data_IF_147763866079
#
_entry.id   IF_147763866079
#
_cell.length_a   1.000
_cell.length_b   1.000
_cell.length_c   1.000
_cell.angle_alpha   90.00
_cell.angle_beta   90.00
_cell.angle_gamma   90.00
#
_symmetry.space_group_name_H-M   'P 1'
#
loop_
_entity.id
_entity.type
_entity.pdbx_description
1 polymer ?
#
# COMPACT_ATOMS: atom_id res chain seq x y z
N UNK A 1 13.40 -15.17 55.79
CA UNK A 1 12.96 -16.22 54.54
C UNK A 1 13.67 -16.24 53.31
N UNK A 2 14.87 -17.09 53.67
CA UNK A 2 16.02 -16.76 52.31
C UNK A 2 15.19 -17.74 51.36
N UNK A 3 14.99 -16.94 50.30
CA UNK A 3 14.64 -17.25 48.56
C UNK A 3 15.85 -17.54 47.75
N UNK A 4 16.01 -18.20 47.14
CA UNK A 4 17.03 -19.07 46.38
C UNK A 4 16.75 -19.18 45.30
N UNK A 5 18.24 -18.79 44.17
CA UNK A 5 18.18 -19.57 43.12
C UNK A 5 17.55 -18.88 42.02
N UNK A 6 18.18 -18.29 40.61
CA UNK A 6 18.16 -18.82 39.51
C UNK A 6 19.27 -18.38 38.70
N UNK A 7 20.25 -18.72 38.50
CA UNK A 7 21.53 -18.13 37.67
C UNK A 7 21.42 -18.72 36.25
N UNK A 8 21.03 -17.90 34.91
CA UNK A 8 20.72 -18.69 34.18
C UNK A 8 22.02 -18.16 33.00
N UNK A 9 22.97 -19.26 32.83
CA UNK A 9 24.20 -19.55 32.09
C UNK A 9 24.05 -19.22 30.40
N UNK A 10 23.66 -18.26 30.30
CA UNK A 10 23.77 -17.98 28.53
C UNK A 10 24.93 -17.60 27.62
N UNK A 11 25.01 -19.10 27.21
CA UNK A 11 26.95 -19.59 26.43
C UNK A 11 26.19 -18.82 25.29
N UNK A 12 26.61 -17.40 25.41
CA UNK A 12 26.78 -16.05 23.96
C UNK A 12 28.24 -16.50 23.32
N UNK A 13 27.51 -17.23 22.63
CA UNK A 13 28.84 -17.69 21.43
C UNK A 13 29.53 -16.45 20.98
N UNK A 14 30.70 -16.16 21.08
CA UNK A 14 31.53 -15.13 20.37
C UNK A 14 32.07 -15.59 19.53
N UNK A 15 31.38 -15.39 18.20
CA UNK A 15 31.83 -15.26 16.54
C UNK A 15 32.70 -13.94 16.15
N UNK A 16 33.65 -14.79 16.80
CA UNK A 16 35.19 -13.89 16.49
C UNK A 16 35.40 -14.27 14.90
N UNK A 17 34.82 -13.08 14.24
CA UNK A 17 35.29 -13.69 12.83
C UNK A 17 37.15 -13.17 12.61
N UNK A 18 37.73 -14.15 12.41
CA UNK A 18 39.41 -13.57 12.62
C UNK A 18 39.36 -13.59 10.76
N UNK A 19 38.96 -12.17 10.38
CA UNK A 19 39.67 -11.77 9.01
C UNK A 19 40.85 -12.26 8.56
N UNK A 20 41.13 -13.81 8.18
CA UNK A 20 42.22 -13.83 7.64
C UNK A 20 42.76 -13.34 6.80
N UNK A 21 43.58 -11.83 6.77
CA UNK A 21 44.29 -11.82 5.58
C UNK A 21 45.30 -12.73 4.85
N UNK A 22 44.58 -13.20 3.71
CA UNK A 22 45.36 -13.80 3.35
C UNK A 22 46.99 -12.76 2.18
N UNK A 23 47.71 -13.32 3.12
CA UNK A 23 49.00 -11.99 2.33
C UNK A 23 49.82 -13.19 1.86
N UNK A 24 49.72 -12.54 0.80
CA UNK A 24 49.93 -13.24 -0.83
C UNK A 24 51.74 -13.19 0.01
N UNK A 25 52.38 -14.30 -0.44
CA UNK A 25 54.07 -14.17 0.31
C UNK A 25 54.45 -13.63 -1.35
N UNK A 26 55.16 -12.30 -0.87
CA UNK A 26 56.16 -11.98 -1.58
C UNK A 26 57.30 -12.65 -1.37
N UNK A 27 57.31 -13.53 -2.03
CA UNK A 27 58.76 -14.36 -2.35
C UNK A 27 59.20 -14.17 -3.83
N UNK A 28 60.40 -14.62 -3.62
CA UNK A 28 61.16 -14.01 -4.92
C UNK A 28 62.40 -14.76 -5.13
N UNK A 29 62.04 -15.62 -6.04
CA UNK A 29 63.38 -16.53 -6.77
C UNK A 29 64.53 -16.43 -7.49
N UNK A 30 65.58 -15.48 -6.81
CA UNK A 30 66.77 -15.33 -7.47
C UNK A 30 67.62 -16.41 -7.81
N UNK A 31 67.93 -16.34 -9.42
CA UNK A 31 69.14 -17.02 -9.98
C UNK A 31 70.27 -16.20 -10.50
N UNK A 32 71.49 -17.10 -10.56
CA UNK A 32 72.53 -16.53 -10.84
C UNK A 32 73.50 -17.42 -11.11
N UNK A 33 74.89 -16.73 -12.23
CA UNK A 33 75.91 -18.03 -12.11
C UNK A 33 77.22 -17.40 -12.08
N UNK A 34 77.30 -18.17 -10.48
CA UNK A 34 79.16 -17.70 -10.13
C UNK A 34 80.06 -18.04 -10.61
N UNK A 35 81.22 -17.38 -11.08
CA UNK A 35 83.18 -17.55 -11.23
C UNK A 35 83.43 -17.28 -10.73
N UNK A 36 84.61 -18.14 -9.78
CA UNK A 36 85.53 -17.99 -9.26
C UNK A 36 86.75 -18.14 -10.41
N UNK A 37 87.95 -16.85 -10.38
CA UNK A 37 88.75 -16.81 -11.24
C UNK A 37 88.18 -17.40 -12.62
N UNK A 38 87.24 -16.83 -13.12
CA UNK A 38 86.53 -17.05 -15.05
C UNK A 38 86.38 -18.42 -14.99
N UNK A 39 86.68 -19.71 -13.88
CA UNK A 39 85.87 -21.05 -13.81
C UNK A 39 84.59 -21.00 -13.24
N UNK A 40 83.11 -22.28 -13.59
CA UNK A 40 82.65 -21.93 -13.44
C UNK A 40 82.87 -23.32 -11.98
N UNK A 41 82.08 -23.35 -11.03
CA UNK A 41 82.09 -23.66 -9.34
C UNK A 41 80.95 -24.46 -9.12
N UNK A 42 81.58 -25.14 -8.50
CA UNK A 42 80.53 -26.53 -7.88
C UNK A 42 80.91 -26.51 -6.39
N UNK A 43 80.06 -26.87 -5.58
CA UNK A 43 80.14 -26.76 -4.29
C UNK A 43 79.38 -25.92 -3.45
N UNK A 44 79.15 -26.14 -2.08
CA UNK A 44 78.60 -24.95 -1.25
C UNK A 44 79.11 -24.11 -1.18
N UNK A 45 78.49 -22.72 -0.95
CA UNK A 45 78.40 -21.20 -0.46
C UNK A 45 77.57 -20.33 0.24
N UNK A 46 78.23 -19.82 0.57
CA UNK A 46 77.08 -18.42 1.70
C UNK A 46 76.96 -17.34 0.53
N UNK A 47 76.00 -17.26 0.76
CA UNK A 47 75.40 -15.89 0.34
C UNK A 47 74.49 -15.22 1.32
N UNK A 48 74.58 -13.59 0.49
CA UNK A 48 74.02 -12.67 0.75
C UNK A 48 73.36 -11.26 0.00
N UNK A 49 71.93 -11.52 0.27
CA UNK A 49 71.52 -10.21 -0.95
C UNK A 49 70.68 -9.12 -0.01
N UNK A 50 71.24 -8.01 -0.27
CA UNK A 50 70.87 -6.84 0.02
C UNK A 50 69.76 -5.89 -0.88
N UNK A 51 68.61 -5.35 -0.70
CA UNK A 51 68.56 -4.44 -1.29
C UNK A 51 68.74 -2.80 -0.81
N UNK A 52 68.39 -1.84 -2.02
CA UNK A 52 68.73 -0.67 -1.76
C UNK A 52 67.64 0.23 -2.72
N UNK A 53 67.45 1.33 -2.52
CA UNK A 53 66.70 2.31 -3.67
C UNK A 53 67.74 3.41 -4.40
N UNK A 54 68.78 2.68 -4.59
CA UNK A 54 69.69 4.03 -4.92
C UNK A 54 70.86 2.60 -5.51
N UNK A 55 71.33 3.12 -6.85
CA UNK A 55 72.52 2.14 -7.35
C UNK A 55 73.91 1.74 -6.96
N UNK A 56 74.33 2.81 -6.16
CA UNK A 56 75.72 3.41 -5.54
C UNK A 56 75.00 3.86 -4.03
N UNK A 57 75.63 3.94 -2.85
CA UNK A 57 75.70 3.89 -1.55
C UNK A 57 73.77 3.71 -1.34
N UNK A 58 73.67 4.37 0.06
CA UNK A 58 72.18 4.21 0.35
C UNK A 58 72.18 3.59 1.57
N UNK A 59 71.09 3.59 2.12
CA UNK A 59 71.11 2.47 3.43
C UNK A 59 69.89 0.94 2.86
N UNK A 60 70.46 -0.07 3.33
CA UNK A 60 69.65 -1.11 2.97
C UNK A 60 68.56 -1.19 3.54
N UNK A 61 67.53 -1.49 2.40
CA UNK A 61 65.72 -1.13 2.56
C UNK A 61 65.59 -3.20 3.33
N UNK A 62 66.38 -4.34 2.59
CA UNK A 62 66.23 -5.34 3.25
C UNK A 62 67.91 -6.21 2.96
N UNK A 63 67.67 -7.25 3.98
CA UNK A 63 68.53 -7.78 3.42
C UNK A 63 67.99 -9.33 4.15
N UNK A 64 68.68 -10.57 3.41
CA UNK A 64 68.57 -11.58 3.35
C UNK A 64 69.08 -12.57 5.18
N UNK A 65 69.87 -11.28 5.53
CA UNK A 65 70.91 -12.63 6.37
C UNK A 65 72.10 -13.03 5.18
N UNK A 66 72.67 -14.16 6.16
CA UNK A 66 73.47 -15.22 5.72
C UNK A 66 73.16 -16.46 5.42
N UNK A 67 72.88 -16.88 4.01
CA UNK A 67 72.78 -17.99 3.85
C UNK A 67 73.43 -18.66 3.74
N UNK A 68 73.77 -19.79 4.39
CA UNK A 68 75.09 -20.49 4.51
C UNK A 68 74.22 -21.95 3.64
N UNK A 69 75.29 -22.49 3.32
CA UNK A 69 75.34 -23.57 2.48
C UNK A 69 74.46 -23.36 1.32
N UNK A 70 74.46 -22.91 0.23
CA UNK A 70 74.02 -22.85 -0.82
C UNK A 70 74.42 -23.61 -1.93
N UNK A 71 73.65 -24.42 -2.26
CA UNK A 71 74.51 -25.25 -3.21
C UNK A 71 74.37 -24.64 -4.36
N UNK A 72 75.60 -24.81 -4.95
CA UNK A 72 76.46 -24.18 -6.42
C UNK A 72 76.79 -25.12 -7.32
N UNK A 73 75.99 -25.69 -8.65
CA UNK A 73 76.06 -26.54 -9.17
C UNK A 73 76.26 -26.29 -10.78
N UNK A 74 77.73 -26.31 -11.59
CA UNK A 74 78.50 -26.09 -12.74
C UNK A 74 77.73 -24.46 -12.69
N UNK A 75 78.32 -23.79 -11.42
CA UNK A 75 77.96 -21.89 -11.18
C UNK A 75 76.46 -21.75 -11.20
N UNK A 76 75.57 -22.39 -11.73
CA UNK A 76 74.29 -22.25 -11.23
C UNK A 76 73.55 -22.29 -10.02
N UNK A 77 73.47 -21.42 -9.18
CA UNK A 77 72.71 -21.51 -8.21
C UNK A 77 71.03 -20.43 -7.70
N UNK A 78 69.94 -21.28 -6.77
CA UNK A 78 68.80 -20.73 -6.95
C UNK A 78 68.46 -20.30 -5.54
N UNK A 79 68.17 -19.09 -4.83
CA UNK A 79 67.61 -18.59 -3.50
C UNK A 79 66.01 -17.86 -4.01
N UNK A 80 65.21 -18.66 -3.19
CA UNK A 80 64.28 -18.18 -2.53
C UNK A 80 64.02 -16.65 -1.14
N UNK A 81 63.56 -15.53 -1.77
CA UNK A 81 64.29 -14.15 -1.40
C UNK A 81 62.37 -13.87 -0.84
N UNK A 82 62.79 -13.54 0.71
CA UNK A 82 61.45 -13.36 1.03
C UNK A 82 61.09 -11.57 1.98
N UNK A 83 61.73 -10.46 0.74
CA UNK A 83 61.94 -9.40 1.36
C UNK A 83 60.72 -8.74 2.34
N UNK A 84 60.66 -8.05 3.58
CA UNK A 84 59.87 -7.23 4.11
C UNK A 84 59.65 -6.02 3.47
N UNK A 85 60.02 -5.58 2.10
CA UNK A 85 59.92 -4.28 1.70
C UNK A 85 58.66 -3.98 0.45
N UNK A 86 58.15 -3.18 0.07
CA UNK A 86 57.73 -3.06 -0.81
C UNK A 86 57.89 -3.51 -2.07
N UNK A 87 57.90 -4.43 -3.05
CA UNK A 87 58.87 -4.67 -3.93
C UNK A 87 58.09 -4.02 -5.26
N UNK A 88 57.07 -2.75 -5.37
CA UNK A 88 56.44 -1.90 -6.19
C UNK A 88 57.24 -0.82 -5.85
N UNK A 89 58.18 -0.34 -5.36
CA UNK A 89 58.77 0.96 -4.70
C UNK A 89 59.46 1.32 -6.15
N UNK A 90 59.56 2.71 -6.86
CA UNK A 90 60.21 2.80 -7.75
C UNK A 90 61.83 2.77 -8.04
N UNK A 91 62.33 1.80 -8.69
CA UNK A 91 63.94 1.92 -8.35
C UNK A 91 64.53 1.04 -7.33
N UNK A 92 64.31 0.08 -7.30
CA UNK A 92 65.04 -1.12 -6.27
C UNK A 92 66.32 -1.78 -7.09
N UNK A 93 67.44 -2.07 -6.18
CA UNK A 93 68.41 -2.26 -6.56
C UNK A 93 69.24 -3.87 -5.55
N UNK A 94 69.42 -4.74 -6.42
CA UNK A 94 70.13 -5.75 -5.65
C UNK A 94 71.24 -5.76 -5.71
N UNK A 95 71.99 -6.16 -4.35
CA UNK A 95 73.42 -6.24 -4.38
C UNK A 95 73.81 -8.08 -3.58
N UNK A 96 74.52 -8.69 -4.21
CA UNK A 96 74.81 -9.99 -3.84
C UNK A 96 76.24 -9.91 -3.09
N UNK A 97 76.37 -10.80 -2.08
CA UNK A 97 77.51 -10.87 -1.53
C UNK A 97 77.82 -12.42 -1.57
N UNK A 98 78.89 -13.05 -1.81
CA UNK A 98 79.37 -14.54 -2.12
C UNK A 98 80.48 -14.39 -0.88
N UNK A 99 80.54 -15.71 -0.09
CA UNK A 99 81.73 -15.64 0.67
C UNK A 99 82.05 -14.56 1.54
N UNK A 100 81.46 -13.72 1.66
CA UNK A 100 81.84 -12.17 2.36
C UNK A 100 82.50 -11.25 1.48
N UNK A 101 82.38 -11.39 0.18
CA UNK A 101 82.95 -10.52 -0.82
C UNK A 101 81.20 -10.11 -1.71
N UNK A 102 81.64 -8.93 -2.05
CA UNK A 102 80.72 -7.76 -2.53
C UNK A 102 80.90 -7.72 -4.03
N UNK A 103 79.91 -8.96 -4.79
CA UNK A 103 80.01 -8.86 -6.23
C UNK A 103 79.86 -7.10 -7.02
N UNK A 104 80.31 -7.10 -8.32
CA UNK A 104 80.74 -6.03 -8.51
C UNK A 104 79.79 -5.42 -8.57
N UNK A 105 78.83 -4.52 -8.89
CA UNK A 105 77.72 -3.50 -9.75
C UNK A 105 75.74 -4.07 -8.79
N UNK A 106 75.40 -3.07 -8.40
CA UNK A 106 74.15 -3.59 -8.14
C UNK A 106 73.09 -3.97 -9.44
N UNK A 107 72.21 -4.97 -9.32
CA UNK A 107 71.06 -5.44 -10.36
C UNK A 107 70.09 -4.84 -10.21
N UNK A 108 69.71 -3.78 -11.36
CA UNK A 108 68.25 -3.39 -11.08
C UNK A 108 66.93 -4.26 -11.20
N UNK A 109 66.11 -3.99 -10.31
CA UNK A 109 65.13 -5.20 -10.23
C UNK A 109 64.32 -4.89 -11.72
N UNK A 110 63.76 -5.08 -12.66
CA UNK A 110 62.71 -5.36 -13.64
C UNK A 110 61.50 -5.84 -13.26
N UNK A 111 60.54 -5.05 -14.40
CA UNK A 111 59.02 -5.66 -14.53
C UNK A 111 58.92 -7.34 -14.22
N UNK A 112 59.64 -8.14 -14.90
CA UNK A 112 59.16 -9.32 -15.09
C UNK A 112 59.38 -10.05 -13.21
N UNK A 113 60.45 -9.54 -12.26
CA UNK A 113 59.40 -9.65 -10.99
C UNK A 113 58.27 -9.33 -10.54
N UNK A 114 57.74 -8.19 -11.54
CA UNK A 114 56.64 -7.72 -10.74
C UNK A 114 55.33 -8.52 -10.81
N UNK A 115 55.38 -9.62 -12.02
CA UNK A 115 53.91 -10.29 -12.37
C UNK A 115 53.46 -11.21 -10.90
N UNK A 116 53.45 -10.36 -9.60
CA UNK A 116 53.01 -11.04 -8.68
C UNK A 116 51.32 -10.13 -8.74
N UNK A 117 50.76 -10.90 -9.03
CA UNK A 117 49.25 -10.64 -8.82
C UNK A 117 48.63 -9.06 -8.45
N UNK A 118 48.27 -8.11 -9.51
CA UNK A 118 47.65 -7.08 -8.85
C UNK A 118 46.91 -6.58 -8.02
N UNK A 119 47.69 -5.76 -7.08
CA UNK A 119 47.12 -5.38 -5.27
C UNK A 119 45.86 -4.27 -6.24
N UNK A 120 45.73 -4.02 -7.31
CA UNK A 120 44.93 -3.08 -8.01
C UNK A 120 43.66 -3.36 -8.23
N UNK A 121 43.18 -5.05 -8.25
CA UNK A 121 41.75 -5.68 -8.07
C UNK A 121 40.78 -5.21 -6.98
N UNK A 122 41.14 -4.77 -5.76
CA UNK A 122 40.64 -4.98 -4.83
C UNK A 122 39.94 -3.70 -4.22
N UNK A 123 40.84 -2.43 -4.27
CA UNK A 123 40.44 -1.61 -3.81
C UNK A 123 40.70 0.38 -4.53
N UNK A 124 39.25 0.69 -5.14
CA UNK A 124 39.49 1.62 -5.34
C UNK A 124 38.75 2.52 -4.84
N UNK A 125 39.67 3.44 -4.16
CA UNK A 125 39.56 4.29 -2.79
C UNK A 125 39.47 6.32 -4.03
N UNK A 126 37.91 6.61 -3.67
CA UNK A 126 38.33 8.50 -4.55
C UNK A 126 37.51 9.12 -3.66
N UNK A 127 37.93 10.28 -3.53
CA UNK A 127 37.07 11.44 -2.44
C UNK A 127 36.47 12.18 -3.98
N UNK A 128 35.97 11.82 -4.83
CA UNK A 128 35.48 12.22 -5.97
C UNK A 128 35.11 11.10 -7.26
N UNK A 129 34.12 11.58 -8.43
CA UNK A 129 33.82 10.72 -9.24
C UNK A 129 34.46 9.69 -9.70
N UNK A 130 33.95 8.46 -9.82
CA UNK A 130 34.79 6.90 -10.01
C UNK A 130 33.78 6.60 -11.24
N UNK A 131 34.78 6.83 -12.47
CA UNK A 131 34.20 6.58 -13.48
C UNK A 131 34.52 5.42 -14.33
N UNK A 132 34.02 4.33 -14.57
CA UNK A 132 34.61 2.91 -14.81
C UNK A 132 33.97 3.04 -16.80
N UNK A 133 34.89 2.90 -17.44
CA UNK A 133 34.64 2.85 -19.23
C UNK A 133 35.36 1.50 -19.66
N UNK A 134 34.80 1.07 -20.43
CA UNK A 134 35.25 -0.23 -21.41
C UNK A 134 35.25 0.70 -22.88
N UNK A 135 36.29 1.02 -23.33
CA UNK A 135 36.22 1.71 -24.41
C UNK A 135 36.57 2.55 -24.51
N UNK A 136 35.13 3.69 -25.24
CA UNK A 136 34.95 5.04 -25.35
C UNK A 136 33.66 5.16 -24.37
N UNK A 137 32.94 4.26 -23.96
CA UNK A 137 31.89 4.44 -23.18
C UNK A 137 31.93 4.45 -21.50
N UNK A 138 31.42 5.51 -20.91
CA UNK A 138 31.27 4.82 -19.44
C UNK A 138 29.85 4.23 -18.97
N UNK A 139 30.32 2.87 -18.51
CA UNK A 139 29.29 2.03 -17.72
C UNK A 139 28.83 2.03 -16.24
N UNK A 140 29.41 2.69 -15.38
CA UNK A 140 29.16 2.99 -14.25
C UNK A 140 30.13 4.60 -13.71
N UNK A 141 28.95 4.82 -13.12
CA UNK A 141 29.75 6.46 -12.12
C UNK A 141 29.30 6.50 -10.86
N UNK A 142 30.18 6.66 -9.98
CA UNK A 142 30.20 6.68 -8.29
C UNK A 142 30.00 7.66 -8.29
N UNK A 143 29.25 8.95 -7.30
CA UNK A 143 29.82 9.85 -7.01
C UNK A 143 28.78 10.09 -5.79
N UNK A 144 30.15 10.35 -5.07
CA UNK A 144 29.08 10.77 -3.17
C UNK A 144 27.93 11.91 -3.40
N UNK A 145 27.72 12.87 -4.49
CA UNK A 145 26.61 13.29 -4.18
C UNK A 145 24.87 13.34 -5.01
N UNK A 146 25.25 12.26 -5.90
CA UNK A 146 24.55 11.79 -6.91
C UNK A 146 23.66 10.27 -6.60
N UNK A 147 24.37 9.85 -6.04
CA UNK A 147 24.00 7.89 -5.98
C UNK A 147 24.57 7.05 -7.16
N UNK A 148 24.46 5.95 -6.89
CA UNK A 148 24.60 4.86 -7.92
C UNK A 148 23.88 5.19 -8.72
N UNK A 149 24.64 5.48 -10.92
CA UNK A 149 23.88 5.29 -11.90
C UNK A 149 24.18 4.44 -12.52
N UNK A 150 23.92 3.71 -13.15
CA UNK A 150 23.64 2.72 -14.76
C UNK A 150 23.46 4.10 -15.61
N UNK A 151 24.60 3.78 -17.08
CA UNK A 151 24.54 4.52 -18.43
C UNK A 151 24.36 3.58 -19.07
N UNK A 152 23.06 3.36 -20.05
CA UNK A 152 23.13 2.53 -21.01
C UNK A 152 22.50 3.37 -22.33
N UNK A 153 23.25 2.90 -23.39
CA UNK A 153 22.72 4.08 -24.71
C UNK A 153 22.15 5.25 -24.47
N UNK A 154 23.30 6.07 -23.63
CA UNK A 154 22.96 7.27 -23.34
C UNK A 154 21.90 7.56 -22.37
N UNK A 155 20.93 6.86 -21.57
CA UNK A 155 20.46 6.67 -20.61
C UNK A 155 20.36 6.59 -19.30
N UNK A 156 20.23 7.35 -18.50
CA UNK A 156 20.90 7.29 -17.18
C UNK A 156 19.57 6.57 -15.95
N UNK A 157 20.14 5.14 -15.64
CA UNK A 157 19.17 4.83 -14.69
C UNK A 157 20.01 5.26 -13.23
N UNK A 158 18.52 5.53 -12.69
CA UNK A 158 18.69 5.37 -11.13
C UNK A 158 18.41 4.30 -10.40
N UNK A 159 19.28 3.65 -9.77
CA UNK A 159 19.14 2.64 -8.23
C UNK A 159 17.97 3.29 -7.71
N UNK A 160 16.96 2.53 -7.24
CA UNK A 160 15.49 2.97 -6.70
C UNK A 160 15.83 2.02 -5.05
N UNK A 161 15.50 2.48 -3.95
CA UNK A 161 15.82 1.33 -2.70
C UNK A 161 15.08 0.39 -2.85
N UNK A 162 15.27 -0.47 -2.21
CA UNK A 162 14.54 -2.23 -1.40
C UNK A 162 13.43 -1.39 -0.97
N UNK A 163 11.99 -2.00 -1.02
CA UNK A 163 10.71 -1.46 -0.78
C UNK A 163 10.19 -0.03 -1.37
N UNK A 164 10.72 0.66 -1.86
CA UNK A 164 9.84 1.56 -2.88
C UNK A 164 8.99 0.79 -3.79
N UNK A 165 7.23 1.57 -3.92
CA UNK A 165 6.71 1.22 -4.55
C UNK A 165 6.09 1.72 -5.65
N UNK A 166 6.11 1.38 -6.61
CA UNK A 166 5.94 2.02 -8.04
C UNK A 166 4.41 1.81 -8.38
N UNK A 167 3.68 3.03 -9.48
CA UNK A 167 2.41 2.03 -10.14
C UNK A 167 3.07 1.95 -11.38
N UNK A 168 2.35 0.33 -12.12
CA UNK A 168 2.89 -0.52 -13.32
C UNK A 168 1.68 -0.43 -13.73
N UNK A 169 1.94 0.06 -15.39
CA UNK A 169 1.15 -0.39 -16.35
C UNK A 169 0.90 -1.80 -17.00
N UNK A 170 1.94 -2.22 -16.97
CA UNK A 170 2.38 -3.66 -17.19
C UNK A 170 1.28 -5.02 -17.24
N UNK A 171 1.53 -5.97 -17.84
CA UNK A 171 0.90 -7.58 -17.56
C UNK A 171 1.71 -7.38 -16.09
N UNK A 172 0.73 -8.13 -15.07
CA UNK A 172 0.78 -8.91 -13.87
C UNK A 172 1.61 -10.26 -13.60
N UNK A 173 1.82 -10.76 -15.15
CA UNK A 173 2.66 -11.94 -15.14
C UNK A 173 4.00 -11.87 -15.56
N UNK A 174 4.08 -9.97 -16.27
CA UNK A 174 5.45 -9.72 -17.21
C UNK A 174 6.45 -8.71 -16.13
N UNK A 175 6.36 -8.97 -14.80
CA UNK A 175 6.90 -8.03 -13.40
C UNK A 175 8.14 -8.37 -14.10
N UNK A 176 8.93 -7.08 -14.09
CA UNK A 176 10.33 -7.29 -14.36
C UNK A 176 10.99 -8.21 -12.74
N UNK A 177 12.27 -8.68 -13.13
CA UNK A 177 13.16 -9.48 -12.36
C UNK A 177 13.60 -7.90 -11.45
N UNK A 178 13.45 -8.68 -9.83
CA UNK A 178 13.84 -7.64 -9.11
C UNK A 178 12.83 -7.04 -8.57
N UNK A 179 11.71 -7.08 -9.12
CA UNK A 179 10.29 -6.44 -8.40
C UNK A 179 9.66 -7.29 -8.12
N UNK A 180 8.67 -7.46 -6.95
CA UNK A 180 7.22 -8.21 -6.53
C UNK A 180 6.09 -7.37 -6.78
N UNK A 181 4.41 -7.87 -7.25
CA UNK A 181 3.68 -7.62 -7.02
C UNK A 181 3.13 -7.41 -5.88
N UNK A 182 2.49 -6.14 -5.32
CA UNK A 182 1.86 -5.76 -3.85
C UNK A 182 0.60 -6.74 -3.75
N UNK A 183 0.61 -7.90 -3.45
CA UNK A 183 -0.47 -8.63 -2.99
C UNK A 183 -0.32 -9.59 -1.80
N UNK A 184 0.76 -8.95 -0.93
CA UNK A 184 0.95 -9.61 0.43
C UNK A 184 2.26 -10.88 0.63
N UNK A 185 2.12 -11.23 -0.80
CA UNK A 185 3.70 -11.79 -0.83
C UNK A 185 5.25 -11.10 -0.70
N UNK A 186 6.44 -12.39 -0.79
CA UNK A 186 7.30 -11.49 -0.74
C UNK A 186 7.34 -10.55 0.35
N UNK A 187 6.96 -10.43 1.21
CA UNK A 187 7.07 -8.84 2.44
C UNK A 187 6.67 -7.83 1.53
N UNK A 188 5.86 -8.14 0.62
CA UNK A 188 5.03 -6.85 0.03
C UNK A 188 3.85 -6.90 0.60
N UNK A 189 3.36 -5.17 0.83
CA UNK A 189 1.94 -4.89 1.56
C UNK A 189 0.47 -5.89 0.30
N UNK A 190 -0.33 -5.72 0.43
CA UNK A 190 -1.32 -6.28 -0.41
C UNK A 190 -2.01 -4.90 -0.24
N UNK A 191 -2.00 -4.19 -1.92
CA UNK A 191 -2.51 -3.49 -2.39
C UNK A 191 -3.76 -3.58 -3.18
N UNK A 192 -4.18 -4.41 -3.52
CA UNK A 192 -5.06 -5.02 -4.52
C UNK A 192 -6.32 -4.51 -4.00
N UNK A 193 -7.21 -3.78 -5.14
CA UNK A 193 -8.56 -2.96 -4.87
C UNK A 193 -8.34 -2.18 -3.84
N UNK A 194 -7.13 -1.22 -3.76
CA UNK A 194 -6.92 -0.02 -2.59
C UNK A 194 -6.88 1.06 -3.18
N UNK A 195 -6.96 2.16 -2.87
CA UNK A 195 -6.93 3.81 -2.77
C UNK A 195 -5.86 3.97 -1.77
N UNK A 196 -4.73 4.37 -2.16
CA UNK A 196 -3.58 5.05 -1.54
C UNK A 196 -3.67 6.13 -0.75
N UNK A 197 -3.68 6.21 0.35
CA UNK A 197 -3.27 7.90 1.15
C UNK A 197 -2.28 7.58 1.70
N UNK A 198 -1.61 9.26 1.83
CA UNK A 198 -0.60 9.20 2.27
C UNK A 198 -0.49 9.31 3.58
N UNK A 199 0.89 8.85 4.03
CA UNK A 199 1.07 8.79 5.96
C UNK A 199 0.84 9.99 6.23
N UNK A 200 0.04 10.42 7.37
CA UNK A 200 0.00 11.58 7.95
C UNK A 200 -0.05 11.43 9.75
N UNK A 201 1.18 11.37 10.21
CA UNK A 201 1.33 11.40 11.65
C UNK A 201 0.38 11.65 12.53
N UNK A 202 -0.10 13.22 12.67
CA UNK A 202 -0.87 13.59 13.31
C UNK A 202 -2.42 13.22 13.22
N UNK A 203 -2.65 12.06 12.25
CA UNK A 203 -4.27 11.93 12.00
C UNK A 203 -4.47 10.35 12.18
N UNK A 204 -5.12 9.69 13.19
CA UNK A 204 -5.24 8.52 13.44
C UNK A 204 -5.30 7.23 12.67
N UNK A 205 -6.05 7.77 11.99
CA UNK A 205 -6.40 6.91 10.52
C UNK A 205 -5.55 7.00 9.90
N UNK A 206 -4.33 7.58 9.26
CA UNK A 206 -3.01 7.71 8.77
C UNK A 206 -1.36 7.53 9.27
N UNK A 207 -1.59 7.58 10.78
CA UNK A 207 -0.32 7.79 11.94
C UNK A 207 0.65 6.21 11.50
N UNK A 208 0.17 5.14 11.12
CA UNK A 208 0.86 4.45 10.24
C UNK A 208 0.94 3.99 9.64
N UNK A 209 1.84 3.40 8.67
CA UNK A 209 1.86 2.72 6.83
C UNK A 209 0.98 1.14 7.20
N UNK A 210 0.26 0.66 6.17
CA UNK A 210 -0.31 -0.49 6.31
C UNK A 210 -1.92 -0.33 6.96
N UNK A 211 -2.00 0.69 7.24
CA UNK A 211 -3.44 1.05 7.87
C UNK A 211 -4.24 0.63 6.80
N UNK A 212 -5.25 0.12 6.76
CA UNK A 212 -6.40 -0.29 5.80
C UNK A 212 -8.18 0.03 6.15
N UNK A 213 -8.85 0.93 5.32
CA UNK A 213 -10.16 1.24 5.85
C UNK A 213 -10.54 1.68 4.61
N UNK A 214 -12.20 2.27 4.80
CA UNK A 214 -12.88 2.48 3.88
C UNK A 214 -14.05 1.71 2.86
N UNK A 215 -14.93 1.84 2.14
CA UNK A 215 -15.48 1.22 2.10
C UNK A 215 -15.84 1.34 0.62
N UNK A 216 -16.33 0.43 -0.24
CA UNK A 216 -16.55 0.17 -1.57
C UNK A 216 -18.09 0.92 -1.92
N UNK A 217 -18.73 0.23 -0.70
CA UNK A 217 -20.27 0.12 -1.08
C UNK A 217 -20.45 0.63 0.35
N UNK A 218 -21.73 1.69 0.76
CA UNK A 218 -22.30 1.79 1.87
C UNK A 218 -23.76 1.82 2.27
N UNK A 219 -24.07 1.32 3.46
CA UNK A 219 -25.63 1.72 3.73
C UNK A 219 -25.34 2.78 4.66
N UNK A 220 -26.73 3.81 4.19
CA UNK A 220 -26.90 4.93 5.24
C UNK A 220 -27.29 4.25 6.56
N UNK A 221 -27.09 4.62 7.45
CA UNK A 221 -27.42 4.01 9.14
C UNK A 221 -28.45 5.30 8.80
N UNK A 222 -29.72 4.69 10.48
CA UNK A 222 -30.09 6.24 10.48
C UNK A 222 -29.59 7.24 11.74
N UNK A 223 -28.15 6.79 12.07
CA UNK A 223 -27.51 8.00 12.50
C UNK A 223 -26.71 9.17 11.30
N UNK A 224 -27.04 8.66 10.34
CA UNK A 224 -26.22 9.34 8.69
C UNK A 224 -27.66 10.34 8.31
N UNK A 225 -28.79 9.96 8.80
CA UNK A 225 -30.07 10.43 7.96
C UNK A 225 -30.15 11.85 8.42
N UNK A 226 -30.31 12.62 8.17
CA UNK A 226 -30.62 13.64 8.19
C UNK A 226 -32.37 13.90 8.55
N UNK A 227 -32.20 14.62 10.26
CA UNK A 227 -33.68 15.08 10.71
C UNK A 227 -34.61 15.52 9.55
N UNK A 228 -35.61 15.12 9.43
CA UNK A 228 -37.09 15.38 8.15
C UNK A 228 -38.26 14.99 8.94
N UNK A 229 -39.17 15.64 8.45
CA UNK A 229 -40.76 14.84 9.13
C UNK A 229 -41.34 15.43 7.55
N UNK A 230 -42.55 14.75 7.73
CA UNK A 230 -44.00 14.98 6.70
C UNK A 230 -45.05 15.34 7.16
N UNK A 231 -45.47 16.87 6.43
CA UNK A 231 -46.52 16.76 6.66
C UNK A 231 -47.72 16.54 5.89
N UNK A 232 -49.19 16.23 6.08
CA UNK A 232 -50.11 16.54 5.00
C UNK A 232 -51.56 17.44 5.73
N UNK A 233 -52.33 17.82 5.17
CA UNK A 233 -53.47 18.40 5.41
C UNK A 233 -53.93 17.85 4.46
N UNK A 234 -55.73 17.58 5.31
CA UNK A 234 -56.86 17.15 4.27
C UNK A 234 -57.91 18.83 4.05
N UNK A 235 -58.06 18.98 3.12
CA UNK A 235 -58.83 20.12 3.02
C UNK A 235 -60.25 20.35 3.77
N UNK A 236 -61.36 21.51 4.08
CA UNK A 236 -62.23 21.61 4.75
C UNK A 236 -63.41 20.66 4.35
N UNK A 237 -63.72 20.28 5.38
CA UNK A 237 -64.62 19.41 6.05
C UNK A 237 -66.05 19.79 4.79
N UNK A 238 -66.64 18.57 4.33
CA UNK A 238 -67.33 18.90 3.37
C UNK A 238 -68.99 19.91 3.96
N UNK A 239 -68.72 21.55 3.03
CA UNK A 239 -69.53 21.83 3.86
C UNK A 239 -71.19 21.29 3.62
N UNK A 240 -71.72 21.33 4.96
CA UNK A 240 -73.02 20.56 4.90
C UNK A 240 -74.60 20.91 4.05
N UNK A 241 -74.36 19.57 3.45
CA UNK A 241 -75.85 19.71 2.68
C UNK A 241 -77.00 19.29 3.45
N UNK A 242 -77.95 20.27 2.98
CA UNK A 242 -79.67 19.72 3.38
C UNK A 242 -80.53 18.77 2.45
N UNK A 243 -81.15 17.68 3.08
CA UNK A 243 -82.14 17.06 2.64
C UNK A 243 -83.68 17.73 2.82
N UNK A 244 -84.40 17.94 1.76
CA UNK A 244 -85.50 18.24 2.14
C UNK A 244 -86.42 17.35 1.19
N UNK A 245 -87.62 17.62 1.98
CA UNK A 245 -88.85 16.72 0.77
C UNK A 245 -90.11 17.09 1.66
N UNK A 246 -90.99 16.44 0.64
CA UNK A 246 -92.32 17.22 1.01
C UNK A 246 -93.51 16.31 0.83
N UNK A 247 -94.52 15.61 1.58
CA UNK A 247 -95.65 14.57 0.87
C UNK A 247 -96.73 14.85 0.17
N UNK A 248 -97.35 14.38 -0.71
CA UNK A 248 -98.63 14.97 -1.78
C UNK A 248 -99.29 15.04 -0.17
N UNK A 249 -100.59 15.56 -1.09
CA UNK A 249 -101.50 15.93 -1.03
C UNK A 249 -102.91 15.08 -0.82
N UNK A 250 -102.85 14.09 -1.19
CA UNK A 250 -103.41 12.93 -1.48
C UNK A 250 -104.20 12.36 -0.58
N UNK A 251 -104.91 12.97 0.62
CA UNK A 251 -105.73 12.19 1.54
C UNK A 251 -106.87 12.70 1.72
N UNK A 252 -107.41 14.00 1.19
CA UNK A 252 -109.01 14.59 1.11
C UNK A 252 -110.15 13.93 1.29
N UNK A 253 -110.72 13.64 2.54
CA UNK A 253 -112.50 12.72 2.06
C UNK A 253 -113.28 13.46 3.13
N UNK A 254 -114.14 13.46 2.75
CA UNK A 254 -115.71 14.18 3.90
C UNK A 254 -116.69 12.70 4.02
N UNK A 255 -116.91 12.91 5.40
CA UNK A 255 -118.11 11.58 5.27
C UNK A 255 -119.67 12.44 5.54
N UNK A 256 -121.05 11.89 4.77
CA UNK A 256 -122.06 12.74 5.16
C UNK A 256 -122.87 11.85 5.36
N UNK A 257 -123.44 11.54 6.40
CA UNK A 257 -124.77 11.02 6.94
C UNK A 257 -125.97 11.41 6.67
N UNK A 258 -127.05 10.69 6.63
CA UNK A 258 -127.98 11.44 6.48
C UNK A 258 -128.83 11.24 7.60
N UNK A 259 -129.76 11.59 8.51
CA UNK A 259 -130.58 11.25 9.73
C UNK A 259 -131.71 11.58 9.19
N UNK A 260 -132.37 10.24 9.69
CA UNK A 260 -133.97 10.14 9.21
C UNK A 260 -134.54 10.87 10.32
N UNK A 261 -135.21 11.72 9.91
CA UNK A 261 -136.01 12.41 11.25
C UNK A 261 -137.36 11.07 11.49
N UNK A 262 -137.02 10.71 12.63
CA UNK A 262 -138.36 9.60 12.98
C UNK A 262 -139.75 10.38 13.54
N UNK A 263 -140.39 10.59 12.56
CA UNK A 263 -141.68 10.90 13.09
C UNK A 263 -142.22 10.25 13.82
N UNK A 264 -142.91 10.61 15.30
CA UNK A 264 -143.95 10.02 16.36
C UNK A 264 -145.33 9.89 15.55
N UNK A 265 -145.47 8.77 16.09
CA UNK A 265 -147.10 8.58 15.38
C UNK A 265 -148.45 9.24 15.66
N UNK A 266 -148.97 9.44 15.10
CA UNK A 266 -150.57 9.55 14.94
C UNK A 266 -151.96 8.50 13.76
N UNK A 267 -152.12 7.75 14.36
CA UNK A 267 -153.19 6.73 13.45
C UNK A 267 -154.03 7.63 12.49
N UNK A 268 -153.58 6.54 11.42
CA UNK A 268 -154.77 7.47 10.15
C UNK A 268 -154.30 6.50 9.18
N UNK A 269 -155.19 5.98 8.30
CA UNK A 269 -155.03 5.15 7.33
C UNK A 269 -154.46 5.17 5.98
N UNK A 270 -154.16 6.52 5.89
CA UNK A 270 -154.37 7.45 4.18
C UNK A 270 -153.15 8.65 4.39
N UNK A 271 -151.90 7.93 4.47
CA UNK A 271 -151.04 8.96 4.68
C UNK A 271 -149.96 8.82 3.48
N UNK A 272 -149.60 9.45 2.79
CA UNK A 272 -148.47 9.90 1.60
C UNK A 272 -147.56 10.52 2.42
N UNK A 273 -146.58 10.14 3.41
CA UNK A 273 -144.90 11.11 3.87
C UNK A 273 -143.96 10.85 2.54
N UNK A 274 -143.76 12.16 2.69
CA UNK A 274 -142.69 12.76 1.58
C UNK A 274 -141.60 13.13 3.39
N UNK A 275 -140.79 12.21 3.56
CA UNK A 275 -139.84 12.82 3.95
C UNK A 275 -138.78 13.51 3.08
N UNK A 276 -138.46 15.10 4.14
CA UNK A 276 -137.46 15.51 3.88
C UNK A 276 -136.04 14.96 4.41
N UNK A 277 -135.10 14.68 3.83
CA UNK A 277 -134.01 13.83 4.09
C UNK A 277 -132.90 15.64 4.00
N UNK A 278 -132.86 16.19 5.55
CA UNK A 278 -131.84 17.47 5.55
C UNK A 278 -130.18 16.75 5.61
N UNK A 279 -129.17 16.53 4.76
CA UNK A 279 -127.86 16.33 4.98
C UNK A 279 -127.18 17.57 5.11
N UNK A 280 -126.34 17.26 6.26
CA UNK A 280 -125.14 18.20 7.12
C UNK A 280 -123.55 17.64 6.77
N UNK A 281 -122.64 18.15 6.32
CA UNK A 281 -121.09 17.71 6.07
C UNK A 281 -120.66 18.57 7.07
N UNK A 282 -119.62 17.91 7.80
CA UNK A 282 -118.57 18.07 8.46
C UNK A 282 -117.67 19.55 7.61
N UNK A 283 -117.47 20.61 7.57
CA UNK A 283 -115.90 21.01 7.12
C UNK A 283 -114.73 20.24 6.99
N UNK A 284 -114.02 20.35 6.04
CA UNK A 284 -112.84 19.93 5.68
C UNK A 284 -111.89 20.40 6.43
N UNK A 285 -111.32 19.84 7.33
CA UNK A 285 -109.71 20.39 7.99
C UNK A 285 -108.71 20.58 6.19
N UNK A 286 -108.46 22.16 6.59
CA UNK A 286 -107.80 22.46 5.24
C UNK A 286 -106.43 21.66 4.93
N UNK A 287 -106.45 21.79 3.69
CA UNK A 287 -105.67 21.53 2.86
C UNK A 287 -103.89 21.73 3.85
N UNK A 288 -103.06 21.00 4.30
CA UNK A 288 -101.83 21.70 5.11
C UNK A 288 -100.67 20.53 4.34
N UNK A 289 -99.47 21.38 4.45
CA UNK A 289 -98.08 20.91 3.95
C UNK A 289 -97.52 20.72 5.25
N UNK A 290 -96.80 18.99 5.21
CA UNK A 290 -95.56 19.15 5.91
C UNK A 290 -94.08 19.07 5.44
N UNK A 291 -93.45 20.15 5.87
CA UNK A 291 -91.96 20.17 5.37
C UNK A 291 -90.91 19.99 6.78
N UNK A 292 -90.11 19.38 6.02
CA UNK A 292 -88.67 18.96 7.27
C UNK A 292 -87.86 19.15 6.44
N UNK A 293 -86.98 19.58 7.54
CA UNK A 293 -85.23 19.75 7.26
C UNK A 293 -85.00 18.96 8.32
N UNK A 294 -83.63 18.24 8.09
CA UNK A 294 -82.81 17.49 9.17
C UNK A 294 -81.56 18.22 9.05
N UNK A 295 -81.74 19.43 10.02
CA UNK A 295 -80.81 20.18 10.89
C UNK A 295 -79.82 19.16 11.41
N UNK A 296 -78.31 19.61 10.66
CA UNK A 296 -77.32 19.32 11.85
C UNK A 296 -76.64 17.48 12.04
N UNK A 297 -75.94 17.13 11.31
CA UNK A 297 -74.59 16.83 11.32
C UNK A 297 -73.75 16.03 10.57
N UNK A 298 -73.04 16.94 9.51
CA UNK A 298 -72.25 15.91 8.85
C UNK A 298 -71.42 15.42 9.79
N UNK A 299 -71.66 13.65 9.74
CA UNK A 299 -70.67 12.88 11.03
C UNK A 299 -69.54 13.55 10.88
N UNK A 300 -68.83 13.13 12.34
CA UNK A 300 -67.39 13.06 11.96
C UNK A 300 -66.32 12.14 11.52
N UNK A 301 -65.88 12.80 10.48
CA UNK A 301 -65.15 12.02 9.56
C UNK A 301 -63.71 11.95 10.08
N UNK A 302 -62.66 11.05 10.01
CA UNK A 302 -61.61 11.23 10.42
C UNK A 302 -60.64 10.96 9.00
N UNK A 303 -59.98 11.88 9.08
CA UNK A 303 -59.38 11.84 7.64
C UNK A 303 -57.58 11.17 7.98
N UNK A 304 -57.45 10.19 7.52
CA UNK A 304 -56.56 9.14 7.41
C UNK A 304 -55.43 9.66 6.11
N UNK A 305 -54.16 10.24 6.61
CA UNK A 305 -53.19 10.48 5.49
C UNK A 305 -51.88 9.38 6.17
N UNK A 306 -51.76 8.57 5.46
CA UNK A 306 -50.34 8.00 4.96
C UNK A 306 -49.46 8.07 3.54
N UNK A 307 -48.30 8.19 3.93
CA UNK A 307 -47.46 8.31 2.85
C UNK A 307 -46.82 6.87 2.80
N UNK A 308 -46.70 6.80 1.75
CA UNK A 308 -45.26 5.43 1.01
C UNK A 308 -44.23 5.07 1.51
N UNK A 309 -44.20 4.09 2.21
CA UNK A 309 -41.99 3.99 2.44
C UNK A 309 -41.75 3.98 1.33
N UNK A 310 -40.75 4.74 0.89
CA UNK A 310 -39.89 4.79 -0.24
C UNK A 310 -38.52 4.51 0.36
N UNK A 311 -37.61 3.90 -0.55
CA UNK A 311 -36.41 3.08 0.27
C UNK A 311 -36.07 1.42 0.34
N UNK A 312 -35.30 1.14 0.31
CA UNK A 312 -34.80 -0.56 0.32
C UNK A 312 -33.59 -0.77 1.31
N UNK A 313 -32.87 0.34 1.94
CA UNK A 313 -31.83 0.06 2.58
C UNK A 313 -30.18 -0.93 1.64
N UNK A 314 -30.50 -0.18 0.20
CA UNK A 314 -29.61 -1.29 -0.36
C UNK A 314 -28.54 -0.42 -0.37
N UNK A 315 -27.21 -1.06 -0.18
CA UNK A 315 -25.61 0.14 -0.65
C UNK A 315 -25.53 0.47 -1.66
N UNK A 316 -25.38 1.97 -1.43
CA UNK A 316 -24.77 2.70 -2.61
C UNK A 316 -23.09 2.71 -3.27
N UNK A 317 -22.80 2.65 -4.45
CA UNK A 317 -21.32 2.79 -4.46
C UNK A 317 -20.82 3.80 -4.01
N UNK A 318 -19.37 3.70 -3.69
CA UNK A 318 -18.88 4.92 -3.09
C UNK A 318 -17.41 5.05 -3.45
N UNK A 319 -17.39 4.65 -5.02
CA UNK A 319 -16.10 4.88 -5.36
C UNK A 319 -16.02 5.72 -6.56
N UNK A 320 -15.30 6.65 -6.41
CA UNK A 320 -14.57 7.35 -7.56
C UNK A 320 -14.30 6.73 -8.85
N UNK A 321 -14.26 7.54 -9.81
CA UNK A 321 -14.24 6.46 -11.55
C UNK A 321 -12.08 6.33 -11.37
N UNK A 322 -12.37 5.60 -11.59
CA UNK A 322 -10.64 4.33 -11.71
C UNK A 322 -10.10 4.11 -12.58
N UNK A 323 -8.99 3.87 -13.06
CA UNK A 323 -7.75 3.33 -14.01
C UNK A 323 -7.04 2.45 -13.42
N UNK A 324 -7.34 0.94 -13.87
CA UNK A 324 -6.20 -0.05 -12.69
C UNK A 324 -5.19 0.02 -13.52
N UNK A 325 -4.32 0.54 -12.47
CA UNK A 325 -2.78 0.28 -12.49
C UNK A 325 -2.15 -0.92 -11.11
N UNK A 326 -1.48 -1.80 -11.59
CA UNK A 326 -0.66 -2.82 -10.76
C UNK A 326 0.30 -1.61 -9.79
N UNK A 327 0.64 -2.58 -8.52
CA UNK A 327 1.25 -1.81 -7.69
C UNK A 327 2.36 -2.83 -7.70
N UNK A 328 3.48 -2.35 -7.54
CA UNK A 328 4.94 -3.34 -7.72
C UNK A 328 5.76 -2.82 -6.44
N UNK A 329 6.85 -3.64 -6.00
CA UNK A 329 7.73 -2.95 -4.50
C UNK A 329 8.86 -3.85 -5.29
N UNK A 330 10.00 -3.15 -5.10
CA UNK A 330 11.40 -3.02 -5.68
C UNK A 330 11.97 -4.07 -4.42
N UNK A 331 12.16 -5.53 -4.79
CA UNK A 331 12.65 -6.03 -4.26
C UNK A 331 14.19 -5.99 -3.63
#
# INVERSE_FOLDING_TARGET
>A
MKCKLLFFLGFYCFIAFSVVFAAVPAEVTYRGVLREYGQLITGKRKLCFNLYSTETGGQVLWTSGDINDVDVANGMFSCDLRPNVDLRAKDLWLEVYVSDKKLSGREKLTSNFFAMHSGSSENITSTSTVTITVGNSAIATISESEGIKSMINNTTYYMVPRGIIVMWSGDSASIPSGWALCDGANATPDLRGRFVVGYYSSDSDYNATGKIGGEKTHVITVGEMPVHYHSGATDNQSQGHTHSGSTSNNGSHAHSYATRLGYYGADGPNNGYWGNETSASTSLDGNHLHTFTTGDVSQNHAHAFSTDNTGNGQAHENRPPYYVLAFIMKL
#
